data_IF_183601419628
#
_entry.id   IF_183601419628
#
_cell.length_a   1.000
_cell.length_b   1.000
_cell.length_c   1.000
_cell.angle_alpha   90.00
_cell.angle_beta   90.00
_cell.angle_gamma   90.00
#
_symmetry.space_group_name_H-M   'P 1'
#
loop_
_entity.id
_entity.type
_entity.pdbx_description
1 polymer ?
#
# COMPACT_ATOMS: atom_id res chain seq x y z
N UNK A 1 0.30 -36.11 -66.28
CA UNK A 1 -0.85 -36.02 -65.56
C UNK A 1 -0.53 -36.06 -64.06
N UNK A 2 0.85 -37.34 -63.60
CA UNK A 2 0.83 -37.50 -61.97
C UNK A 2 1.16 -36.03 -61.46
N UNK A 3 2.41 -35.17 -62.20
CA UNK A 3 2.78 -33.90 -61.55
C UNK A 3 2.18 -32.72 -60.98
N UNK A 4 1.11 -32.63 -62.16
CA UNK A 4 0.01 -31.96 -61.35
C UNK A 4 -0.72 -31.83 -60.31
N UNK A 5 -1.57 -33.33 -60.56
CA UNK A 5 -2.03 -34.06 -58.91
C UNK A 5 -0.95 -33.77 -57.62
N UNK A 6 -0.26 -33.67 -57.57
CA UNK A 6 1.01 -33.54 -56.39
C UNK A 6 1.06 -32.19 -56.10
N UNK A 7 1.03 -31.24 -56.87
CA UNK A 7 0.88 -29.69 -56.39
C UNK A 7 -0.13 -29.29 -56.18
N UNK A 8 -1.47 -29.99 -56.73
CA UNK A 8 -2.63 -28.76 -55.99
C UNK A 8 -2.76 -29.44 -54.68
N UNK A 9 -2.61 -31.25 -54.03
CA UNK A 9 -2.98 -31.41 -52.82
C UNK A 9 -1.72 -31.01 -52.02
N UNK A 10 -0.50 -30.08 -52.36
CA UNK A 10 0.64 -29.59 -51.43
C UNK A 10 -0.13 -28.03 -51.59
N UNK A 11 -0.54 -27.10 -52.47
CA UNK A 11 -1.44 -25.91 -52.12
C UNK A 11 -2.66 -26.07 -51.04
N UNK A 12 -3.32 -26.92 -51.24
CA UNK A 12 -4.43 -27.08 -50.32
C UNK A 12 -4.15 -27.60 -48.73
N UNK A 13 -2.62 -28.57 -48.88
CA UNK A 13 -1.76 -28.36 -47.65
C UNK A 13 -1.59 -26.68 -46.74
N UNK A 14 -0.82 -26.34 -47.78
CA UNK A 14 -0.55 -25.39 -47.48
C UNK A 14 -1.57 -24.03 -47.08
N UNK A 15 -2.65 -24.46 -47.04
CA UNK A 15 -4.03 -23.04 -47.09
C UNK A 15 -4.47 -23.42 -46.09
N UNK A 16 -4.98 -24.83 -45.94
CA UNK A 16 -5.33 -25.48 -44.56
C UNK A 16 -4.35 -24.52 -43.53
N UNK A 17 -3.22 -24.61 -43.50
CA UNK A 17 -2.22 -24.50 -42.47
C UNK A 17 -2.21 -22.99 -42.25
N UNK A 18 -2.32 -22.59 -43.62
CA UNK A 18 -2.53 -20.60 -43.31
C UNK A 18 -3.53 -20.42 -42.31
N UNK A 19 -4.56 -21.01 -42.73
CA UNK A 19 -6.06 -20.75 -42.12
C UNK A 19 -5.97 -21.38 -40.41
N UNK A 20 -5.43 -22.22 -40.29
CA UNK A 20 -5.11 -22.50 -39.06
C UNK A 20 -4.45 -21.48 -38.24
N UNK A 21 -3.64 -21.14 -38.69
CA UNK A 21 -2.56 -20.41 -38.00
C UNK A 21 -2.62 -18.73 -37.81
N UNK A 22 -3.89 -18.43 -38.94
CA UNK A 22 -4.54 -17.31 -39.03
C UNK A 22 -5.65 -17.56 -37.53
N UNK A 23 -6.40 -18.28 -37.91
CA UNK A 23 -7.15 -18.69 -36.69
C UNK A 23 -6.45 -19.14 -35.18
N UNK A 24 -5.77 -19.75 -35.25
CA UNK A 24 -5.08 -19.66 -33.87
C UNK A 24 -4.34 -18.39 -33.51
N UNK A 25 -3.76 -17.34 -34.78
CA UNK A 25 -3.82 -16.36 -33.98
C UNK A 25 -4.79 -15.23 -33.86
N UNK A 26 -5.83 -15.48 -33.94
CA UNK A 26 -7.22 -14.92 -34.00
C UNK A 26 -7.39 -15.04 -33.09
N UNK A 27 -7.91 -16.30 -32.51
CA UNK A 27 -8.01 -16.96 -31.08
C UNK A 27 -7.05 -16.75 -30.29
N UNK A 28 -5.83 -16.47 -30.49
CA UNK A 28 -4.90 -16.09 -29.52
C UNK A 28 -4.70 -14.66 -29.03
N UNK A 29 -4.92 -13.99 -30.45
CA UNK A 29 -5.17 -12.32 -30.21
C UNK A 29 -6.72 -12.21 -29.69
N UNK A 30 -7.56 -12.81 -29.51
CA UNK A 30 -8.68 -12.28 -28.69
C UNK A 30 -8.66 -13.17 -27.48
N UNK A 31 -7.55 -14.18 -26.67
CA UNK A 31 -7.36 -14.36 -25.69
C UNK A 31 -6.46 -13.94 -25.26
N UNK A 32 -5.43 -13.13 -25.71
CA UNK A 32 -4.31 -12.39 -25.21
C UNK A 32 -5.24 -10.99 -25.23
N UNK A 33 -5.88 -9.95 -25.97
CA UNK A 33 -6.28 -8.73 -26.09
C UNK A 33 -7.81 -8.78 -25.78
N UNK A 34 -7.85 -7.98 -24.97
CA UNK A 34 -8.85 -7.39 -24.15
C UNK A 34 -9.88 -9.01 -23.33
N UNK A 35 -9.18 -8.52 -21.94
CA UNK A 35 -10.26 -8.65 -20.69
C UNK A 35 -10.59 -7.37 -20.71
N UNK A 36 -11.61 -6.80 -20.91
CA UNK A 36 -12.19 -5.86 -20.73
C UNK A 36 -12.55 -6.04 -19.18
N UNK A 37 -12.17 -5.32 -18.18
CA UNK A 37 -12.82 -5.59 -16.41
C UNK A 37 -14.25 -6.62 -16.58
N UNK A 38 -14.04 -7.56 -16.43
CA UNK A 38 -15.52 -8.78 -16.54
C UNK A 38 -15.24 -8.71 -14.79
N UNK A 39 -16.94 -9.01 -14.95
CA UNK A 39 -17.41 -9.38 -14.05
C UNK A 39 -16.32 -10.14 -12.90
N UNK A 40 -16.12 -11.18 -13.18
CA UNK A 40 -15.68 -11.91 -12.75
C UNK A 40 -14.05 -11.88 -12.04
N UNK A 41 -12.99 -10.39 -12.89
CA UNK A 41 -12.05 -9.94 -11.90
C UNK A 41 -12.68 -8.84 -10.94
N UNK A 42 -13.56 -8.23 -10.51
CA UNK A 42 -14.34 -7.92 -9.37
C UNK A 42 -14.85 -8.69 -8.50
N UNK A 43 -14.83 -9.95 -9.21
CA UNK A 43 -15.53 -11.37 -8.37
C UNK A 43 -17.01 -10.65 -7.48
N UNK A 44 -17.85 -9.98 -8.23
CA UNK A 44 -18.95 -9.50 -8.26
C UNK A 44 -20.56 -10.50 -7.30
N UNK A 45 -19.95 -11.71 -7.73
CA UNK A 45 -21.04 -12.77 -7.21
C UNK A 45 -20.71 -13.15 -5.85
N UNK A 46 -19.68 -12.40 -5.53
CA UNK A 46 -19.17 -12.72 -3.74
C UNK A 46 -19.48 -11.24 -2.56
N UNK A 47 -20.53 -10.25 -3.59
CA UNK A 47 -20.83 -9.86 -2.92
C UNK A 47 -22.48 -9.74 -2.30
N UNK A 48 -22.54 -9.22 -1.14
CA UNK A 48 -22.05 -8.51 -0.37
C UNK A 48 -20.56 -8.81 0.39
N UNK A 49 -20.18 -9.75 0.52
CA UNK A 49 -19.01 -10.23 1.17
C UNK A 49 -17.82 -9.49 -0.38
N UNK A 50 -17.96 -8.60 0.11
CA UNK A 50 -17.02 -7.98 -0.92
C UNK A 50 -16.42 -6.75 -0.20
N UNK A 51 -15.43 -5.38 -0.94
CA UNK A 51 -15.42 -4.04 -0.48
C UNK A 51 -16.29 -2.97 -0.84
N UNK A 52 -17.05 -2.87 -2.00
CA UNK A 52 -18.43 -2.49 -2.14
C UNK A 52 -18.88 -2.36 -3.47
N UNK A 53 -19.71 -1.60 -4.23
CA UNK A 53 -20.42 -1.56 -5.15
C UNK A 53 -20.52 0.10 -6.02
N UNK A 54 -19.25 0.76 -4.77
CA UNK A 54 -19.56 2.26 -5.22
C UNK A 54 -19.07 2.84 -6.99
N UNK A 55 -17.98 1.85 -7.04
CA UNK A 55 -17.52 2.17 -8.50
C UNK A 55 -18.21 1.13 -9.41
N UNK A 56 -19.13 0.38 -9.44
CA UNK A 56 -19.28 -0.65 -10.30
C UNK A 56 -19.92 -0.22 -11.46
N UNK A 57 -20.47 0.78 -11.18
CA UNK A 57 -21.32 1.36 -12.97
C UNK A 57 -19.98 1.36 -13.56
N UNK A 58 -19.05 2.39 -13.32
CA UNK A 58 -18.10 2.72 -13.83
C UNK A 58 -17.26 2.04 -14.70
N UNK A 59 -17.12 0.87 -14.16
CA UNK A 59 -16.74 -0.68 -14.13
C UNK A 59 -17.10 -1.28 -16.00
N UNK A 60 -18.65 -1.17 -15.93
CA UNK A 60 -19.38 -1.01 -16.98
C UNK A 60 -19.36 -0.39 -18.63
N UNK A 61 -18.73 0.86 -18.04
CA UNK A 61 -18.89 2.12 -18.71
C UNK A 61 -17.77 2.15 -19.73
N UNK A 62 -16.89 1.30 -19.61
CA UNK A 62 -15.65 2.14 -19.74
C UNK A 62 -14.58 2.97 -19.69
N UNK A 63 -15.14 3.64 -18.27
CA UNK A 63 -14.60 4.85 -17.65
C UNK A 63 -13.05 4.03 -17.06
N UNK A 64 -13.38 2.97 -16.91
CA UNK A 64 -12.12 2.24 -16.48
C UNK A 64 -11.21 1.42 -17.01
N UNK A 65 -10.09 1.90 -17.53
CA UNK A 65 -9.09 0.74 -18.63
C UNK A 65 -8.08 0.24 -17.53
N UNK A 66 -7.54 -0.73 -17.33
CA UNK A 66 -6.03 -1.38 -17.06
C UNK A 66 -4.89 -0.67 -17.89
N UNK A 67 -3.65 -0.30 -17.45
CA UNK A 67 -2.70 0.00 -18.39
C UNK A 67 -1.54 -1.06 -18.61
N UNK A 68 -0.61 -1.02 -19.40
CA UNK A 68 0.46 -2.19 -19.24
C UNK A 68 -0.04 -3.48 -19.74
N UNK A 69 1.01 -3.88 -18.40
CA UNK A 69 0.59 -5.90 -18.98
C UNK A 69 -0.05 -6.43 -18.55
N UNK A 70 -0.48 -5.67 -17.38
CA UNK A 70 -1.71 -6.29 -16.45
C UNK A 70 -2.92 -6.06 -17.76
N UNK A 71 -3.34 -5.79 -18.74
CA UNK A 71 -4.05 -5.57 -19.76
C UNK A 71 -4.21 -7.11 -19.92
N UNK A 72 -3.03 -8.02 -20.10
CA UNK A 72 -3.33 -9.63 -20.60
C UNK A 72 -3.71 -10.26 -19.70
N UNK A 73 -4.64 -10.93 -19.82
CA UNK A 73 -4.85 -12.25 -18.50
C UNK A 73 -4.20 -12.82 -17.98
N UNK A 74 -3.55 -13.60 -19.02
CA UNK A 74 -1.72 -14.14 -18.40
C UNK A 74 -0.94 -13.68 -17.10
N UNK A 75 -0.73 -12.59 -17.47
CA UNK A 75 -0.32 -12.26 -16.49
C UNK A 75 -0.97 -11.38 -14.89
N UNK A 76 -1.83 -11.68 -15.27
CA UNK A 76 -3.42 -11.62 -13.67
C UNK A 76 -3.08 -12.68 -12.68
N UNK A 77 -2.19 -13.54 -12.90
CA UNK A 77 -1.93 -14.62 -12.15
C UNK A 77 -1.25 -14.34 -10.58
N UNK A 78 -1.31 -15.18 -9.95
CA UNK A 78 -0.73 -14.91 -8.75
C UNK A 78 0.88 -15.24 -8.68
N UNK A 79 1.23 -15.72 -9.72
CA UNK A 79 3.06 -15.65 -9.70
C UNK A 79 3.58 -14.96 -10.18
N UNK A 80 2.52 -14.18 -10.81
CA UNK A 80 3.81 -12.51 -11.58
C UNK A 80 3.13 -11.08 -11.07
N UNK A 81 2.03 -11.52 -10.55
CA UNK A 81 1.77 -10.65 -9.81
C UNK A 81 0.96 -10.45 -8.06
N UNK A 82 1.92 -10.95 -7.63
CA UNK A 82 1.96 -11.44 -6.21
C UNK A 82 1.51 -10.69 -5.08
N UNK A 83 1.42 -9.41 -5.24
CA UNK A 83 0.83 -8.23 -4.54
C UNK A 83 -0.64 -8.11 -5.42
N UNK A 84 -1.16 -8.48 -6.11
CA UNK A 84 -2.30 -7.68 -6.93
C UNK A 84 -2.67 -6.70 -6.80
N UNK A 85 -1.66 -5.91 -7.38
CA UNK A 85 -1.79 -4.31 -7.47
C UNK A 85 -1.74 -4.20 -9.77
N UNK A 86 -2.74 -3.34 -9.92
CA UNK A 86 -2.96 -3.43 -11.07
C UNK A 86 -3.03 -2.04 -11.56
N UNK A 87 -2.18 -1.36 -12.50
CA UNK A 87 -2.23 0.47 -13.05
C UNK A 87 -3.49 0.04 -14.02
N UNK A 88 -3.74 1.68 -13.78
CA UNK A 88 -4.94 1.79 -14.67
C UNK A 88 -5.07 3.50 -14.76
N UNK A 89 -6.69 3.35 -15.46
CA UNK A 89 -7.17 4.79 -15.51
C UNK A 89 -8.54 4.60 -15.19
N UNK A 90 -8.68 5.48 -14.25
CA UNK A 90 -10.57 6.06 -13.87
C UNK A 90 -11.19 7.49 -14.36
N UNK A 91 -11.71 7.60 -15.79
CA UNK A 91 -12.13 9.02 -16.33
C UNK A 91 -10.77 9.50 -16.84
N UNK A 92 -9.54 9.21 -16.68
CA UNK A 92 -8.60 9.45 -17.53
C UNK A 92 -7.70 10.00 -16.55
N UNK A 93 -8.02 9.93 -15.22
CA UNK A 93 -6.98 9.95 -14.06
C UNK A 93 -6.22 8.49 -13.72
N UNK A 94 -4.78 8.62 -14.12
CA UNK A 94 -4.26 7.38 -13.19
C UNK A 94 -4.54 6.92 -11.48
N UNK A 95 -5.13 5.77 -11.96
CA UNK A 95 -5.49 4.86 -10.64
C UNK A 95 -4.17 3.72 -10.51
N UNK A 96 -4.97 2.73 -9.22
CA UNK A 96 -4.15 1.67 -8.81
C UNK A 96 -5.10 1.01 -8.45
N UNK A 97 -5.53 -0.15 -9.04
CA UNK A 97 -6.16 -1.18 -8.65
C UNK A 97 -6.29 -2.35 -7.68
N UNK A 98 -6.14 -2.42 -6.87
CA UNK A 98 -6.05 -3.42 -5.53
C UNK A 98 -6.73 -4.51 -5.32
N UNK A 99 -6.42 -5.66 -5.46
CA UNK A 99 -7.08 -6.44 -4.44
C UNK A 99 -6.56 -6.96 -3.31
N UNK A 100 -7.24 -6.46 -2.23
CA UNK A 100 -6.86 -6.13 -1.12
C UNK A 100 -6.43 -7.77 -0.34
N UNK A 101 -6.27 -8.97 -0.76
CA UNK A 101 -5.87 -9.96 -0.46
C UNK A 101 -5.65 -11.06 -1.58
N UNK A 102 -4.77 -11.75 -0.80
CA UNK A 102 -4.43 -13.35 -1.79
C UNK A 102 -5.64 -14.22 -1.95
N UNK A 103 -5.31 -14.90 -3.00
CA UNK A 103 -6.52 -15.63 -3.50
C UNK A 103 -6.60 -16.98 -2.29
N UNK A 104 -5.67 -17.30 -1.57
CA UNK A 104 -5.94 -18.49 -0.86
C UNK A 104 -6.37 -17.65 0.45
N UNK A 105 -6.55 -16.27 0.47
CA UNK A 105 -7.12 -15.76 2.03
C UNK A 105 -8.34 -15.77 1.55
N UNK A 106 -8.86 -15.18 0.60
CA UNK A 106 -10.29 -15.54 -0.24
C UNK A 106 -10.90 -16.43 -0.53
N UNK A 107 -10.33 -18.07 -0.49
CA UNK A 107 -10.95 -19.09 -0.51
C UNK A 107 -10.96 -19.52 1.13
N UNK A 108 -9.88 -19.13 1.86
CA UNK A 108 -9.99 -19.42 3.22
C UNK A 108 -11.44 -18.86 3.79
N UNK A 109 -11.56 -17.25 3.92
CA UNK A 109 -12.35 -16.88 4.31
C UNK A 109 -14.01 -17.29 3.60
N UNK A 110 -14.10 -17.59 2.52
CA UNK A 110 -15.22 -18.01 1.82
C UNK A 110 -15.44 -19.05 2.33
N UNK A 111 -14.76 -20.30 2.81
CA UNK A 111 -14.64 -21.52 3.15
C UNK A 111 -15.73 -21.45 4.75
N UNK A 112 -14.87 -20.25 5.41
CA UNK A 112 -14.84 -19.90 7.06
C UNK A 112 -16.70 -19.56 6.80
N UNK A 113 -16.70 -18.50 6.05
CA UNK A 113 -18.00 -17.67 5.69
C UNK A 113 -19.34 -19.14 5.62
N UNK A 114 -18.85 -19.86 4.47
CA UNK A 114 -20.01 -20.98 4.29
C UNK A 114 -20.24 -21.88 5.35
N UNK A 115 -19.22 -22.40 5.99
CA UNK A 115 -19.09 -22.76 7.54
C UNK A 115 -19.34 -22.26 8.33
N UNK A 116 -20.04 -21.10 8.66
CA UNK A 116 -20.56 -19.93 9.53
C UNK A 116 -19.44 -19.99 11.11
N UNK A 117 -18.45 -20.58 10.26
CA UNK A 117 -17.33 -20.37 11.87
C UNK A 117 -16.33 -19.02 11.58
N UNK A 118 -16.94 -18.07 11.34
CA UNK A 118 -15.78 -16.77 11.39
C UNK A 118 -16.35 -15.53 12.51
N UNK A 119 -17.66 -16.33 12.85
CA UNK A 119 -18.40 -15.33 14.37
C UNK A 119 -17.75 -14.86 15.63
N UNK A 120 -15.98 -15.01 16.07
CA UNK A 120 -15.60 -14.90 16.78
C UNK A 120 -14.59 -13.66 16.55
N UNK A 121 -14.19 -13.02 15.76
CA UNK A 121 -13.11 -11.77 15.63
C UNK A 121 -13.73 -10.58 15.40
N UNK A 122 -14.68 -10.22 14.74
CA UNK A 122 -15.36 -8.80 14.54
C UNK A 122 -14.53 -7.75 15.22
N UNK A 123 -15.10 -7.75 16.84
CA UNK A 123 -14.71 -6.89 17.84
C UNK A 123 -13.38 -7.07 18.00
N UNK A 124 -12.50 -7.98 17.58
CA UNK A 124 -11.24 -7.83 18.16
C UNK A 124 -10.40 -7.57 16.81
N UNK A 125 -10.70 -6.88 15.81
CA UNK A 125 -9.83 -6.79 14.22
C UNK A 125 -9.96 -4.90 14.42
N UNK A 126 -10.97 -4.66 14.66
CA UNK A 126 -11.07 -2.74 14.43
C UNK A 126 -10.58 -2.05 16.06
N UNK A 127 -10.43 -2.88 16.95
CA UNK A 127 -9.92 -2.82 18.27
C UNK A 127 -8.32 -2.62 17.96
N UNK A 128 -7.86 -3.19 17.34
CA UNK A 128 -6.45 -3.60 17.00
C UNK A 128 -6.05 -2.35 16.20
N UNK A 129 -7.27 -2.35 15.56
CA UNK A 129 -6.64 -0.77 13.79
C UNK A 129 -6.61 0.34 15.30
N UNK A 130 -8.01 0.42 15.94
CA UNK A 130 -7.95 1.79 16.82
C UNK A 130 -7.86 1.40 18.09
N UNK A 131 -6.96 1.70 19.09
CA UNK A 131 -6.91 1.01 19.94
C UNK A 131 -6.73 1.83 21.32
N UNK A 132 -7.71 1.66 21.80
CA UNK A 132 -8.14 2.63 23.48
C UNK A 132 -9.05 3.83 23.03
N UNK A 133 -9.83 3.49 21.59
CA UNK A 133 -10.51 4.79 20.74
C UNK A 133 -11.46 4.42 21.69
N UNK A 134 -12.41 5.54 21.56
CA UNK A 134 -13.84 5.68 22.45
C UNK A 134 -14.82 5.23 21.52
N UNK A 135 -15.84 4.82 21.81
CA UNK A 135 -16.69 4.21 20.25
C UNK A 135 -17.32 5.09 19.30
N UNK A 136 -17.15 6.40 20.02
CA UNK A 136 -18.08 7.79 19.15
C UNK A 136 -16.48 7.44 18.12
N UNK A 137 -15.02 7.36 18.11
CA UNK A 137 -14.17 7.52 17.60
C UNK A 137 -13.91 5.90 16.41
N UNK A 138 -14.05 5.11 16.99
CA UNK A 138 -14.56 3.91 16.12
C UNK A 138 -15.70 3.70 15.06
N UNK A 139 -16.56 4.32 15.81
CA UNK A 139 -18.12 4.73 14.66
C UNK A 139 -17.61 5.70 13.91
N UNK A 140 -17.11 6.44 14.11
CA UNK A 140 -16.39 7.32 12.68
C UNK A 140 -15.61 6.79 11.47
N UNK A 141 -14.84 5.77 11.86
CA UNK A 141 -14.14 4.92 11.12
C UNK A 141 -14.91 4.13 10.35
N UNK A 142 -16.08 3.78 11.04
CA UNK A 142 -16.91 2.52 10.40
C UNK A 142 -18.01 3.61 9.60
N UNK A 143 -18.77 4.40 9.73
CA UNK A 143 -19.95 5.16 9.47
C UNK A 143 -18.79 5.61 7.78
N UNK A 144 -17.46 6.03 7.58
CA UNK A 144 -16.86 6.39 7.06
C UNK A 144 -16.58 5.21 5.77
N UNK A 145 -15.99 4.33 6.58
CA UNK A 145 -16.50 3.20 5.09
C UNK A 145 -17.75 2.94 4.48
N UNK A 146 -18.46 2.54 5.96
CA UNK A 146 -19.77 2.14 5.23
C UNK A 146 -20.55 3.24 3.89
N UNK A 147 -20.32 4.77 4.44
CA UNK A 147 -20.61 5.38 3.32
C UNK A 147 -19.89 5.27 2.00
N UNK A 148 -18.60 4.88 1.87
CA UNK A 148 -17.82 4.95 0.82
C UNK A 148 -18.08 3.12 -0.11
N UNK A 149 -18.83 2.27 0.26
CA UNK A 149 -19.22 1.02 0.11
C UNK A 149 -20.28 0.70 -1.01
N UNK A 150 -21.08 2.01 -0.84
CA UNK A 150 -22.20 2.11 -2.19
C UNK A 150 -23.66 1.48 -1.35
N UNK A 151 -23.56 0.25 -0.68
CA UNK A 151 -24.14 -0.82 0.19
C UNK A 151 -25.20 -0.24 0.88
N UNK A 152 -26.58 -0.26 1.09
CA UNK A 152 -27.00 0.21 2.32
C UNK A 152 -27.75 -1.16 3.29
N UNK A 153 -27.57 -0.62 4.29
CA UNK A 153 -28.40 -1.68 5.40
C UNK A 153 -27.47 -3.05 5.85
N UNK A 154 -28.26 -4.00 5.71
CA UNK A 154 -27.32 -5.62 6.19
C UNK A 154 -26.05 -5.21 5.19
N UNK A 155 -26.18 -5.37 3.92
CA UNK A 155 -25.13 -5.45 3.47
C UNK A 155 -23.86 -4.66 3.59
N UNK A 156 -23.91 -3.03 3.72
CA UNK A 156 -23.20 -2.41 4.10
C UNK A 156 -21.99 -2.99 5.48
N UNK A 157 -23.03 -3.98 6.24
CA UNK A 157 -22.43 -4.35 7.50
C UNK A 157 -21.85 -5.61 7.04
N UNK A 158 -22.12 -6.63 6.16
CA UNK A 158 -21.37 -7.54 5.68
C UNK A 158 -20.14 -7.23 4.98
N UNK A 159 -20.22 -6.32 4.20
CA UNK A 159 -18.90 -5.43 3.35
C UNK A 159 -18.01 -5.20 4.64
N UNK A 160 -18.41 -4.43 5.69
CA UNK A 160 -17.71 -4.07 6.56
C UNK A 160 -16.85 -5.04 7.42
N UNK A 161 -17.67 -5.89 8.21
CA UNK A 161 -16.97 -7.48 8.67
C UNK A 161 -16.38 -8.47 7.50
N UNK A 162 -16.15 -8.40 6.68
CA UNK A 162 -15.42 -9.04 5.38
C UNK A 162 -14.50 -7.99 5.18
N UNK A 163 -14.21 -6.56 5.22
CA UNK A 163 -13.28 -5.66 5.31
C UNK A 163 -12.14 -5.94 6.48
N UNK A 164 -13.18 -6.04 7.56
CA UNK A 164 -12.17 -5.93 8.80
C UNK A 164 -11.61 -7.60 9.02
N UNK A 165 -11.71 -8.67 8.39
CA UNK A 165 -11.14 -9.90 8.39
C UNK A 165 -10.19 -9.85 7.43
N UNK A 166 -10.05 -9.67 5.97
CA UNK A 166 -9.63 -9.49 4.78
C UNK A 166 -8.69 -8.10 4.79
N UNK A 167 -8.79 -6.55 5.09
CA UNK A 167 -8.01 -5.72 4.99
C UNK A 167 -7.97 -4.49 5.39
N UNK A 168 -7.72 -4.11 6.17
CA UNK A 168 -8.08 -2.85 6.89
C UNK A 168 -7.73 -1.17 5.95
N UNK A 169 -6.73 -1.51 4.86
CA UNK A 169 -6.61 -0.35 4.08
C UNK A 169 -7.75 0.48 3.34
N UNK A 170 -8.99 0.11 3.38
CA UNK A 170 -10.05 0.69 3.01
C UNK A 170 -11.07 1.29 3.73
N UNK A 171 -10.83 0.80 5.53
CA UNK A 171 -11.26 1.27 6.20
C UNK A 171 -10.65 2.39 6.79
N UNK A 172 -9.11 2.18 6.87
CA UNK A 172 -8.32 3.60 6.85
C UNK A 172 -8.41 4.90 6.00
N UNK A 173 -8.20 4.14 4.22
CA UNK A 173 -8.46 4.86 4.14
C UNK A 173 -9.83 6.27 3.78
N UNK A 174 -11.23 5.32 3.63
CA UNK A 174 -12.32 5.85 4.06
C UNK A 174 -12.21 7.03 4.77
N UNK A 175 -11.63 6.66 5.93
CA UNK A 175 -12.03 7.75 7.52
C UNK A 175 -10.90 8.82 6.62
N UNK A 176 -9.66 8.53 6.44
CA UNK A 176 -8.54 9.30 6.42
C UNK A 176 -8.72 9.96 5.09
N UNK A 177 -9.43 9.89 4.06
CA UNK A 177 -9.78 10.14 2.44
C UNK A 177 -9.36 12.00 2.54
N UNK A 178 -10.21 12.68 3.35
CA UNK A 178 -9.74 14.62 3.59
C UNK A 178 -8.78 15.01 4.24
N UNK A 179 -7.81 13.67 4.49
CA UNK A 179 -6.77 14.27 5.22
C UNK A 179 -5.20 15.03 4.82
N UNK A 180 -4.41 16.13 5.09
CA UNK A 180 -3.35 16.07 4.12
C UNK A 180 -2.33 15.44 4.55
N UNK A 181 -3.05 13.96 4.81
CA UNK A 181 -1.72 13.04 5.60
C UNK A 181 -1.09 12.89 4.30
N UNK A 182 0.24 12.11 3.96
CA UNK A 182 1.08 11.22 3.13
C UNK A 182 0.63 9.75 2.12
N UNK A 183 -0.61 9.93 2.02
CA UNK A 183 -1.60 8.51 1.87
C UNK A 183 -2.14 8.83 0.42
N UNK A 184 -2.69 7.56 -0.10
CA UNK A 184 -3.53 7.46 -1.18
C UNK A 184 -5.11 7.83 -1.04
N UNK A 185 -5.34 8.48 -1.92
CA UNK A 185 -6.74 8.58 -2.39
C UNK A 185 -7.69 7.22 -2.51
N UNK A 186 -8.46 6.80 -1.50
CA UNK A 186 -9.47 5.79 -1.75
C UNK A 186 -10.53 6.45 -2.99
N UNK A 187 -10.83 6.22 -3.88
CA UNK A 187 -12.16 6.45 -4.53
C UNK A 187 -12.90 5.19 -4.32
N UNK A 188 -13.28 4.35 -4.08
CA UNK A 188 -14.19 3.47 -3.63
C UNK A 188 -13.67 2.04 -3.97
N UNK A 189 -14.77 0.85 -4.18
CA UNK A 189 -14.70 -0.05 -4.79
C UNK A 189 -15.47 -0.72 -6.01
N UNK A 190 -15.38 -1.88 -6.38
CA UNK A 190 -16.32 -2.75 -7.14
C UNK A 190 -16.07 -4.16 -7.02
N UNK A 191 -16.50 -4.93 -6.08
CA UNK A 191 -16.64 -5.92 -5.48
C UNK A 191 -15.58 -6.26 -4.61
N UNK A 192 -14.43 -6.94 -4.79
CA UNK A 192 -13.34 -7.47 -3.94
C UNK A 192 -12.00 -6.32 -4.62
N UNK A 193 -12.07 -5.62 -5.30
CA UNK A 193 -11.49 -4.65 -5.82
C UNK A 193 -11.03 -3.19 -5.41
N UNK A 194 -10.54 -2.94 -4.86
CA UNK A 194 -10.11 -1.30 -4.05
C UNK A 194 -9.58 -0.86 -5.29
N UNK A 195 -10.26 0.85 -5.57
CA UNK A 195 -9.52 2.22 -6.76
C UNK A 195 -9.22 2.76 -5.76
N UNK A 196 -7.98 3.32 -6.06
CA UNK A 196 -6.45 4.13 -5.47
C UNK A 196 -6.17 4.90 -6.29
N UNK A 197 -5.67 6.56 -5.99
CA UNK A 197 -4.73 7.01 -6.44
C UNK A 197 -3.73 6.16 -7.08
N UNK A 198 -3.11 6.75 -7.97
CA UNK A 198 -1.39 6.68 -8.20
C UNK A 198 -0.73 7.43 -7.93
N UNK A 199 0.14 7.08 -6.97
CA UNK A 199 0.82 7.51 -6.17
C UNK A 199 2.40 8.14 -6.90
N UNK A 200 2.66 7.16 -8.18
CA UNK A 200 4.31 7.29 -8.38
C UNK A 200 4.60 5.78 -8.26
N UNK A 201 6.40 6.08 -8.33
CA UNK A 201 7.48 4.82 -8.21
C UNK A 201 7.52 4.39 -6.82
N UNK A 202 7.79 3.31 -6.53
CA UNK A 202 8.35 3.33 -4.89
C UNK A 202 9.70 3.66 -4.94
N UNK A 203 10.15 3.61 -3.48
CA UNK A 203 11.52 3.98 -3.30
C UNK A 203 12.84 2.95 -3.76
N UNK A 204 12.67 1.91 -3.90
CA UNK A 204 13.24 0.94 -4.28
C UNK A 204 14.12 1.05 -5.94
N UNK A 205 12.97 1.70 -6.72
CA UNK A 205 13.48 2.15 -7.88
C UNK A 205 14.58 3.55 -8.26
N UNK A 206 14.60 3.98 -6.89
CA UNK A 206 15.35 4.90 -7.17
C UNK A 206 16.51 4.36 -6.36
N UNK A 207 17.26 3.57 -6.15
CA UNK A 207 18.69 3.18 -5.00
C UNK A 207 19.73 3.25 -5.93
N UNK A 208 19.85 3.45 -7.52
CA UNK A 208 20.85 3.51 -8.17
C UNK A 208 20.86 5.10 -8.72
N UNK A 209 19.96 5.91 -8.59
CA UNK A 209 19.97 7.51 -8.90
C UNK A 209 20.98 8.24 -7.77
N UNK A 210 21.43 9.13 -8.13
CA UNK A 210 22.56 10.04 -7.62
C UNK A 210 22.50 10.12 -6.09
N UNK A 211 23.26 10.31 -5.39
CA UNK A 211 23.34 10.23 -4.08
C UNK A 211 22.43 11.84 -3.48
N UNK A 212 22.77 12.78 -4.40
CA UNK A 212 21.74 13.69 -4.27
C UNK A 212 20.16 13.56 -4.06
N UNK A 213 19.59 13.03 -5.37
CA UNK A 213 18.66 12.87 -5.51
C UNK A 213 18.19 11.43 -4.53
N UNK A 214 18.53 10.33 -4.02
CA UNK A 214 18.47 9.79 -2.69
C UNK A 214 18.57 10.83 -1.45
N UNK A 215 18.91 11.80 -0.76
CA UNK A 215 19.38 12.63 -0.43
C UNK A 215 17.78 13.49 -0.20
N UNK A 216 17.53 13.78 -1.34
CA UNK A 216 16.58 14.37 -1.30
C UNK A 216 14.93 13.63 -1.11
N UNK A 217 15.22 11.97 -1.36
CA UNK A 217 13.94 11.44 -0.86
C UNK A 217 14.20 11.10 0.62
N UNK A 218 15.04 11.13 0.80
CA UNK A 218 15.01 10.89 2.61
C UNK A 218 14.87 11.80 3.04
N UNK A 219 14.85 12.85 2.93
CA UNK A 219 14.25 14.01 3.51
C UNK A 219 12.58 14.21 3.16
N UNK A 220 12.52 14.20 2.13
CA UNK A 220 10.92 13.94 2.30
C UNK A 220 10.13 13.14 2.86
N UNK A 221 11.05 11.53 3.03
CA UNK A 221 10.22 10.61 3.70
C UNK A 221 10.25 10.68 5.03
N UNK A 222 11.47 11.56 5.81
CA UNK A 222 11.30 11.87 6.95
C UNK A 222 9.80 12.78 7.23
N UNK A 223 10.37 13.84 6.68
CA UNK A 223 8.76 14.84 6.65
C UNK A 223 7.13 14.18 6.49
N UNK A 224 7.56 13.26 5.92
CA UNK A 224 5.97 12.30 5.76
C UNK A 224 5.78 11.57 6.55
N UNK A 225 6.84 10.79 6.94
CA UNK A 225 6.75 9.63 8.25
C UNK A 225 6.46 10.74 9.12
N UNK A 226 7.35 11.77 9.90
CA UNK A 226 6.48 12.71 10.94
C UNK A 226 5.25 13.24 10.88
N UNK A 227 4.40 13.56 9.76
CA UNK A 227 2.96 14.26 9.52
C UNK A 227 2.46 13.37 10.11
N UNK A 228 2.34 11.95 9.72
CA UNK A 228 1.69 10.72 10.50
C UNK A 228 1.60 11.15 11.54
N UNK A 229 2.51 11.62 12.67
CA UNK A 229 2.62 11.50 14.03
C UNK A 229 2.00 13.10 14.55
N UNK A 230 2.18 13.97 13.71
CA UNK A 230 2.13 15.31 13.97
C UNK A 230 1.18 16.11 13.18
N UNK A 231 0.82 15.86 12.07
CA UNK A 231 0.09 16.74 11.30
C UNK A 231 -1.44 17.05 11.87
N UNK A 232 -2.43 15.60 11.96
CA UNK A 232 -3.58 15.95 12.42
C UNK A 232 -3.70 16.31 13.52
N UNK A 233 -4.86 16.89 14.08
CA UNK A 233 -5.56 17.86 15.32
C UNK A 233 -5.61 16.78 16.30
N UNK A 234 -6.62 15.74 15.47
CA UNK A 234 -7.52 14.65 16.44
C UNK A 234 -6.90 13.37 16.46
N UNK A 235 -6.13 12.98 15.61
CA UNK A 235 -5.07 11.54 15.70
C UNK A 235 -3.78 11.82 15.01
N UNK A 236 -3.33 10.33 15.86
CA UNK A 236 -2.11 9.84 15.36
C UNK A 236 -1.63 8.60 15.09
N UNK A 237 -1.25 8.65 14.07
CA UNK A 237 -0.93 7.31 13.11
C UNK A 237 0.26 6.64 13.13
N UNK A 238 0.04 5.34 13.95
CA UNK A 238 1.85 5.08 14.04
C UNK A 238 1.84 3.66 12.79
N UNK A 239 2.81 3.67 12.03
CA UNK A 239 3.03 3.72 11.10
C UNK A 239 4.22 2.22 11.38
N UNK A 240 3.93 0.93 11.08
CA UNK A 240 4.13 -0.69 11.17
C UNK A 240 4.89 -1.23 10.05
N UNK A 241 4.70 -0.88 9.57
CA UNK A 241 5.27 -1.85 8.10
C UNK A 241 6.04 -1.22 6.85
N UNK A 242 7.33 -0.41 7.88
CA UNK A 242 8.40 0.22 6.89
C UNK A 242 9.39 -0.78 6.37
N UNK A 243 9.27 -0.53 5.17
CA UNK A 243 10.13 -0.82 3.86
C UNK A 243 10.27 -0.19 2.51
N UNK A 244 11.40 0.07 1.69
CA UNK A 244 11.18 0.47 0.34
C UNK A 244 10.19 0.82 -0.72
N UNK A 245 9.34 -0.36 -0.46
CA UNK A 245 8.40 -0.73 -1.24
C UNK A 245 7.03 0.21 -1.05
N UNK A 246 6.89 0.12 0.30
CA UNK A 246 5.63 0.86 0.37
C UNK A 246 5.39 2.14 0.78
N UNK A 247 6.86 2.88 -0.06
CA UNK A 247 7.42 4.32 -0.04
C UNK A 247 7.27 4.68 -1.10
N UNK A 248 6.27 5.65 -2.06
CA UNK A 248 6.48 6.02 -3.25
C UNK A 248 6.53 7.80 -3.31
N UNK A 249 7.37 7.71 -4.44
CA UNK A 249 7.56 9.09 -4.73
C UNK A 249 6.38 9.70 -6.12
N UNK A 250 5.71 11.21 -5.60
CA UNK A 250 5.09 11.78 -5.57
C UNK A 250 5.63 12.93 -7.22
N UNK A 251 5.67 12.62 -8.16
CA UNK A 251 6.84 13.26 -8.64
C UNK A 251 6.13 15.02 -8.88
N UNK A 252 4.84 14.71 -8.75
CA UNK A 252 3.67 16.08 -9.34
C UNK A 252 3.68 16.74 -7.94
N UNK A 253 3.18 16.02 -6.84
CA UNK A 253 3.57 16.62 -5.43
C UNK A 253 4.82 16.99 -4.87
N UNK A 254 5.82 16.64 -5.40
CA UNK A 254 7.49 16.46 -5.21
C UNK A 254 7.57 15.88 -3.78
N UNK A 255 6.42 15.37 -3.38
CA UNK A 255 7.08 14.71 -1.65
C UNK A 255 6.38 12.66 -1.71
N UNK A 256 7.13 12.23 -0.83
CA UNK A 256 7.09 10.56 -0.73
C UNK A 256 5.77 10.42 0.24
N UNK A 257 5.03 9.27 -0.30
CA UNK A 257 3.65 9.00 0.37
C UNK A 257 3.55 7.25 0.85
N UNK A 258 2.98 7.10 1.48
CA UNK A 258 2.73 6.03 1.99
C UNK A 258 1.60 5.19 1.43
N UNK A 259 1.89 3.82 0.64
CA UNK A 259 0.68 3.33 0.04
C UNK A 259 0.20 1.70 0.53
N UNK A 260 0.54 1.64 1.12
CA UNK A 260 0.36 0.12 2.33
C UNK A 260 -0.40 0.78 3.79
N UNK A 261 -1.38 0.75 4.08
CA UNK A 261 -1.88 1.11 5.10
C UNK A 261 -2.17 -0.23 5.96
N UNK A 262 -1.76 -1.72 5.57
CA UNK A 262 -2.34 -2.55 6.16
C UNK A 262 -1.82 -2.81 7.64
N UNK A 263 -1.10 -2.60 8.09
CA UNK A 263 -0.06 -2.43 9.24
C UNK A 263 0.02 -1.10 9.93
N UNK A 264 -1.08 -0.56 10.37
CA UNK A 264 -1.09 1.05 10.90
C UNK A 264 -1.93 0.63 12.09
N UNK A 265 -1.34 1.65 13.19
CA UNK A 265 -2.19 1.79 14.82
C UNK A 265 -2.94 3.33 15.09
N UNK A 266 -4.02 3.66 15.32
CA UNK A 266 -4.31 4.90 14.94
C UNK A 266 -5.23 5.21 16.17
N UNK A 267 -4.38 6.53 17.07
CA UNK A 267 -4.96 6.78 18.31
C UNK A 267 -5.52 8.20 18.49
N UNK A 268 -6.40 8.31 19.29
CA UNK A 268 -6.74 9.90 19.53
C UNK A 268 -6.07 10.79 20.64
N UNK A 269 -5.47 11.97 19.84
CA UNK A 269 -4.68 12.71 20.36
C UNK A 269 -5.13 13.45 21.48
N UNK A 270 -6.08 13.66 21.75
CA UNK A 270 -7.10 14.02 23.03
C UNK A 270 -7.24 13.17 24.22
N UNK A 271 -6.53 11.62 24.12
CA UNK A 271 -6.17 10.88 25.15
C UNK A 271 -4.66 11.32 25.95
N UNK A 272 -3.63 12.08 25.04
CA UNK A 272 -2.63 12.90 25.51
C UNK A 272 -3.07 13.96 26.22
N UNK A 273 -2.63 14.38 27.98
CA UNK A 273 -2.58 15.30 27.95
C UNK A 273 -0.72 16.17 28.01
N UNK A 274 -1.02 17.74 27.98
CA UNK A 274 0.56 17.86 27.85
C UNK A 274 1.79 18.00 29.07
N UNK A 275 0.91 17.00 30.15
CA UNK A 275 2.20 16.51 31.13
C UNK A 275 2.50 14.99 30.67
N UNK A 276 2.05 14.18 30.33
CA UNK A 276 2.20 12.69 30.02
C UNK A 276 3.24 12.97 28.71
N UNK A 277 4.06 14.28 27.94
CA UNK A 277 4.86 13.88 27.05
C UNK A 277 6.09 13.51 26.76
N UNK A 278 6.52 13.35 28.44
CA UNK A 278 8.13 13.51 28.38
C UNK A 278 8.38 12.02 29.23
N UNK A 279 8.38 10.87 28.83
CA UNK A 279 8.83 9.53 29.33
C UNK A 279 9.96 9.50 28.41
N UNK A 280 10.90 9.70 27.84
CA UNK A 280 11.92 8.95 27.32
C UNK A 280 11.44 7.26 27.29
N UNK A 281 11.16 6.81 25.98
CA UNK A 281 10.76 5.76 25.99
C UNK A 281 11.69 4.26 24.88
N UNK A 282 12.65 3.95 25.73
CA UNK A 282 13.03 2.85 24.94
C UNK A 282 12.29 1.98 24.50
N UNK A 283 12.48 2.44 23.03
CA UNK A 283 11.82 1.59 22.28
C UNK A 283 12.29 -0.03 22.45
N UNK A 284 11.87 -0.91 22.86
CA UNK A 284 12.70 -2.56 22.56
C UNK A 284 12.81 -2.95 21.18
N UNK A 285 13.89 -3.20 20.82
CA UNK A 285 14.38 -3.75 19.32
C UNK A 285 13.25 -4.76 18.98
N UNK A 286 12.99 -4.46 17.28
CA UNK A 286 11.96 -5.74 16.73
C UNK A 286 10.94 -5.80 16.98
N UNK A 287 9.46 -5.75 16.86
CA UNK A 287 8.21 -6.02 16.46
C UNK A 287 7.15 -4.79 16.71
N UNK A 288 6.12 -4.98 16.03
CA UNK A 288 5.11 -3.88 16.19
C UNK A 288 4.50 -3.88 18.19
N UNK A 289 4.92 -2.34 18.16
CA UNK A 289 4.05 -1.95 19.96
C UNK A 289 3.13 -2.67 20.09
N UNK A 290 2.95 -2.95 21.55
CA UNK A 290 2.44 -3.45 22.17
C UNK A 290 1.28 -2.74 22.00
N UNK A 291 -0.02 -2.99 22.50
CA UNK A 291 -1.00 -1.64 21.95
C UNK A 291 -1.33 -1.18 22.98
N UNK A 292 -1.07 -1.07 24.59
CA UNK A 292 -0.74 -0.70 25.59
C UNK A 292 0.47 0.33 26.13
N UNK A 293 1.39 0.42 24.65
CA UNK A 293 2.46 1.27 24.74
C UNK A 293 1.25 2.89 24.17
N UNK A 294 0.65 2.12 23.22
CA UNK A 294 0.04 3.52 21.84
C UNK A 294 -0.89 4.45 22.73
N UNK A 295 -1.45 3.59 23.51
CA UNK A 295 -2.34 4.05 24.30
C UNK A 295 -2.24 5.12 25.67
N UNK A 296 -1.14 4.72 26.11
CA UNK A 296 -0.76 5.28 27.54
C UNK A 296 1.01 6.75 27.19
N UNK A 297 1.03 6.61 26.10
CA UNK A 297 2.40 7.51 25.80
C UNK A 297 2.20 8.19 24.70
N UNK A 298 2.35 9.40 23.95
CA UNK A 298 2.48 10.18 22.93
C UNK A 298 4.04 9.79 22.49
N UNK A 299 4.26 9.16 21.44
CA UNK A 299 5.28 8.84 20.84
C UNK A 299 5.58 9.64 19.56
N UNK A 300 6.09 10.98 19.39
CA UNK A 300 6.10 11.93 18.12
C UNK A 300 6.94 11.46 17.35
N UNK A 301 7.83 10.23 18.11
CA UNK A 301 9.46 10.24 16.96
C UNK A 301 8.83 9.04 16.36
N UNK A 302 7.59 8.17 16.48
CA UNK A 302 7.94 6.51 15.95
C UNK A 302 8.25 6.42 15.00
N UNK A 303 7.30 7.26 13.95
CA UNK A 303 7.49 6.70 12.26
C UNK A 303 9.15 7.19 11.91
N UNK A 304 9.53 8.38 13.05
CA UNK A 304 10.70 9.04 12.75
C UNK A 304 11.89 7.72 12.51
N UNK A 305 11.92 7.40 13.16
CA UNK A 305 12.75 5.77 14.40
C UNK A 305 12.42 4.93 13.76
N UNK A 306 11.35 4.44 12.96
CA UNK A 306 11.33 3.47 12.02
C UNK A 306 11.46 3.95 10.62
N UNK A 307 12.05 4.99 9.94
CA UNK A 307 12.39 5.52 8.84
C UNK A 307 14.29 5.33 9.40
N UNK A 308 14.32 5.66 10.10
CA UNK A 308 16.05 5.90 10.51
C UNK A 308 16.35 4.35 10.97
N UNK A 309 16.12 3.28 11.62
CA UNK A 309 16.34 2.05 11.66
C UNK A 309 15.69 1.57 10.45
N UNK A 310 15.05 0.92 9.89
CA UNK A 310 14.95 0.31 8.72
C UNK A 310 14.98 0.63 7.29
N UNK A 311 15.04 2.17 6.90
CA UNK A 311 15.58 2.85 5.54
C UNK A 311 16.84 3.33 5.70
N UNK A 312 17.17 4.31 6.57
CA UNK A 312 17.97 4.89 6.91
C UNK A 312 20.02 4.24 7.16
N UNK A 313 19.38 4.15 7.98
CA UNK A 313 20.50 3.32 8.64
C UNK A 313 21.04 1.83 7.90
N UNK A 314 22.42 1.70 7.93
CA UNK A 314 23.04 0.33 7.38
C UNK A 314 22.55 -0.78 8.54
N UNK A 315 22.14 -1.85 7.86
CA UNK A 315 21.77 -2.84 8.88
C UNK A 315 23.14 -3.80 9.98
N UNK A 316 22.85 -3.18 11.53
CA UNK A 316 23.76 -4.16 12.01
C UNK A 316 23.31 -5.00 13.16
N UNK A 317 21.76 -5.66 12.83
CA UNK A 317 21.83 -6.31 13.33
C UNK A 317 20.90 -7.65 12.13
N UNK A 318 21.92 -8.97 12.65
CA UNK A 318 22.37 -9.91 11.39
C UNK A 318 21.65 -11.18 11.50
N UNK A 319 20.44 -11.15 11.59
CA UNK A 319 19.50 -12.10 11.68
C UNK A 319 18.34 -11.62 10.66
N UNK A 320 17.97 -10.85 10.04
CA UNK A 320 17.48 -10.52 9.51
C UNK A 320 17.39 -9.75 7.71
N UNK A 321 17.55 -11.39 7.49
CA UNK A 321 17.95 -11.52 5.64
C UNK A 321 16.14 -11.18 5.49
N UNK A 322 15.76 -10.47 5.35
CA UNK A 322 15.09 -9.62 4.31
C UNK A 322 14.58 -8.08 4.54
N UNK A 323 15.16 -6.95 3.41
CA UNK A 323 14.44 -6.07 3.63
C UNK A 323 15.04 -4.88 4.94
N UNK A 324 16.36 -4.45 5.48
CA UNK A 324 16.95 -3.47 6.06
C UNK A 324 17.98 -3.20 4.61
N UNK A 325 16.99 -1.60 3.90
CA UNK A 325 18.08 -0.97 2.77
C UNK A 325 18.79 0.11 3.63
N UNK A 326 20.17 0.37 3.15
CA UNK A 326 20.57 1.76 3.06
C UNK A 326 20.03 2.12 2.13
N UNK A 327 19.10 2.93 2.28
CA UNK A 327 18.83 3.65 1.20
C UNK A 327 19.75 5.02 0.74
N UNK A 328 20.27 5.35 1.68
CA UNK A 328 21.61 6.39 1.70
C UNK A 328 23.21 5.80 1.70
N UNK A 329 23.40 5.04 0.57
CA UNK A 329 24.44 3.71 0.32
C UNK A 329 25.48 4.50 -0.49
N UNK A 330 26.47 4.54 0.00
CA UNK A 330 28.05 5.29 -1.12
C UNK A 330 27.54 6.57 -0.73
N UNK A 331 27.48 7.17 0.65
CA UNK A 331 27.96 8.66 0.63
C UNK A 331 29.09 8.88 0.24
N UNK A 332 28.96 10.22 -0.59
CA UNK A 332 30.12 10.54 -0.99
C UNK A 332 30.98 11.21 0.44
N UNK A 333 32.32 10.89 -0.12
CA UNK A 333 33.44 11.15 1.29
C UNK A 333 33.52 12.27 1.33
N UNK A 334 33.67 13.20 0.06
CA UNK A 334 33.23 15.29 0.60
C UNK A 334 32.37 15.41 1.47
N UNK A 335 30.46 14.73 1.35
CA UNK A 335 29.82 14.75 2.06
C UNK A 335 29.72 14.39 3.24
N UNK A 336 30.52 13.27 3.83
CA UNK A 336 30.18 12.78 5.00
C UNK A 336 31.87 13.05 5.49
N UNK A 337 32.94 13.68 5.10
CA UNK A 337 33.68 14.37 6.09
C UNK A 337 33.47 15.80 6.69
N UNK A 338 32.20 16.27 5.46
CA UNK A 338 31.98 17.77 5.91
C UNK A 338 30.67 17.87 7.58
N UNK A 339 29.72 16.76 6.98
CA UNK A 339 28.63 16.83 7.89
C UNK A 339 28.51 15.61 8.95
N UNK A 340 29.58 14.30 9.05
CA UNK A 340 29.26 13.55 10.06
C UNK A 340 27.89 12.89 9.59
N UNK A 341 27.64 12.51 8.25
CA UNK A 341 26.27 11.58 8.19
C UNK A 341 25.92 10.36 8.43
N UNK A 342 26.94 9.60 8.35
CA UNK A 342 26.83 8.21 8.60
C UNK A 342 26.53 8.25 10.19
N UNK A 343 27.06 8.85 11.07
CA UNK A 343 27.80 8.81 12.17
C UNK A 343 25.95 9.29 12.85
N UNK A 344 25.35 10.49 12.31
CA UNK A 344 23.67 11.60 12.29
C UNK A 344 22.97 10.33 12.13
N UNK A 345 23.21 9.69 11.30
CA UNK A 345 22.27 8.31 10.79
C UNK A 345 22.17 7.60 11.57
N UNK A 346 22.77 6.89 11.95
CA UNK A 346 23.65 5.91 13.03
C UNK A 346 23.06 6.25 14.75
N UNK A 347 23.20 7.49 14.70
CA UNK A 347 22.89 8.04 16.25
C UNK A 347 20.96 8.05 16.24
N UNK A 348 20.43 8.66 15.11
CA UNK A 348 19.19 8.55 15.17
C UNK A 348 18.59 7.41 14.84
N UNK A 349 19.25 5.92 15.07
CA UNK A 349 18.57 5.09 14.80
C UNK A 349 18.44 4.65 15.67
N UNK A 350 20.05 4.27 17.00
CA UNK A 350 20.07 3.64 18.07
C UNK A 350 19.69 4.48 19.26
N UNK A 351 19.75 5.74 19.17
CA UNK A 351 19.28 6.66 20.28
C UNK A 351 18.05 5.89 20.70
N UNK A 352 17.93 5.58 22.26
CA UNK A 352 16.52 5.65 23.23
C UNK A 352 15.93 6.32 23.62
N UNK A 353 15.97 7.74 23.15
CA UNK A 353 15.39 8.83 23.76
C UNK A 353 14.56 9.65 22.31
N UNK A 354 13.54 9.93 23.12
CA UNK A 354 12.43 10.46 21.92
C UNK A 354 12.92 12.13 22.01
N UNK A 355 13.41 12.35 22.62
CA UNK A 355 13.82 13.94 22.72
C UNK A 355 15.00 14.17 21.71
N UNK A 356 16.24 12.71 22.22
CA UNK A 356 17.23 13.38 21.23
C UNK A 356 16.69 13.07 20.05
N UNK A 357 16.12 11.41 19.43
CA UNK A 357 15.79 11.30 18.18
C UNK A 357 15.40 12.80 17.39
N UNK A 358 14.25 13.80 17.77
CA UNK A 358 13.61 14.77 17.30
C UNK A 358 14.73 15.89 17.00
N UNK A 359 15.95 16.24 18.33
CA UNK A 359 17.13 16.78 17.59
C UNK A 359 17.50 16.34 16.36
N UNK A 360 17.91 14.91 16.37
CA UNK A 360 18.70 14.10 15.47
C UNK A 360 18.19 14.42 14.33
N UNK A 361 16.48 14.09 14.12
CA UNK A 361 15.73 14.18 13.31
C UNK A 361 16.20 15.80 12.45
N UNK A 362 15.44 16.69 13.23
CA UNK A 362 15.65 18.03 12.80
C UNK A 362 16.94 18.64 12.16
N UNK A 363 17.99 17.94 12.87
CA UNK A 363 19.60 18.07 12.27
C UNK A 363 19.66 17.43 11.18
N UNK A 364 19.44 15.99 10.95
CA UNK A 364 19.49 15.50 9.71
C UNK A 364 18.31 16.54 8.65
N UNK A 365 17.17 16.62 8.51
CA UNK A 365 16.85 17.77 7.62
C UNK A 365 17.18 18.69 7.03
N UNK A 366 18.11 19.30 8.03
CA UNK A 366 19.10 20.76 8.38
C UNK A 366 19.87 20.24 6.91
N UNK A 367 20.60 19.30 7.46
CA UNK A 367 22.01 18.59 6.72
C UNK A 367 21.57 18.26 4.77
N UNK A 368 19.87 17.19 4.88
CA UNK A 368 19.98 16.89 3.43
C UNK A 368 19.76 18.23 2.62
N UNK A 369 18.68 18.81 3.36
CA UNK A 369 18.06 20.23 2.64
C UNK A 369 19.55 21.26 2.34
N UNK A 370 20.93 20.76 2.46
CA UNK A 370 22.15 21.52 2.27
C UNK A 370 22.77 20.76 1.04
N UNK A 371 22.66 19.26 1.23
CA UNK A 371 23.17 18.67 0.11
C UNK A 371 22.26 18.70 -1.28
N UNK A 372 20.70 18.78 -1.25
CA UNK A 372 20.66 19.33 -2.26
C UNK A 372 19.85 20.51 -2.71
#
# INVERSE_FOLDING_TARGET
MQFRFRRLCRIRWILVFIIVLVSSFFAINKWLIYTPFSSDFVELETCPACFGISLCDLFKTKDVQLSGWERFSFFNNDQFNIKNIYYGSLKNQPVIFKKMAHHSEWISFDICRQNKSCHNHVGTSLTTLLPCSDHLFVSKFRQAFINSTGFDGLESEISLDTTIEINLEPIVLSALSNSDLPIPFYYGACGRVGVFSNEGSNLVSYLQYSFRFRAFLARELLISMHQLNTRNSDMIVYYGDVNLENFVYNQNERRVKIIDLEYVNIVERHLFSATNVNSDYKHSQGKQLNSNVYCRRYLPDYNVEQVCRYVLSPSNETNQREMSSDFLHSIPASINRRWNLTNIISACAQTGSTSERLVLYEQLLKILSQIV
#
